data_IF_207178015426
#
_entry.id   IF_207178015426
#
_cell.length_a   1.000
_cell.length_b   1.000
_cell.length_c   1.000
_cell.angle_alpha   90.00
_cell.angle_beta   90.00
_cell.angle_gamma   90.00
#
_symmetry.space_group_name_H-M   'P 1'
#
loop_
_entity.id
_entity.type
_entity.pdbx_description
1 polymer ?
#
# COMPACT_ATOMS: atom_id res chain seq x y z
N UNK A 1 -16.07 31.71 -16.03
CA UNK A 1 -15.61 31.53 -17.30
C UNK A 1 -14.10 30.49 -16.63
N UNK A 2 -14.87 29.13 -16.55
CA UNK A 2 -13.57 28.05 -15.78
C UNK A 2 -13.76 27.43 -16.75
N UNK A 3 -11.95 27.53 -17.58
CA UNK A 3 -11.39 26.39 -18.16
C UNK A 3 -11.15 24.95 -17.68
N UNK A 4 -12.03 24.54 -18.09
CA UNK A 4 -11.91 22.98 -17.85
C UNK A 4 -10.37 22.51 -18.22
N UNK A 5 -9.74 22.59 -16.83
CA UNK A 5 -8.17 22.16 -16.91
C UNK A 5 -8.37 20.59 -17.52
N UNK A 6 -8.32 20.00 -18.92
CA UNK A 6 -8.13 18.71 -19.14
C UNK A 6 -6.91 17.71 -18.21
N UNK A 7 -7.33 16.61 -17.51
CA UNK A 7 -5.86 16.21 -16.78
C UNK A 7 -4.43 16.12 -17.52
N UNK A 8 -3.53 16.50 -17.10
CA UNK A 8 -2.66 15.47 -18.33
C UNK A 8 -2.03 14.52 -18.08
N UNK A 9 -2.15 13.73 -19.05
CA UNK A 9 -1.92 12.72 -19.57
C UNK A 9 -0.88 11.97 -19.91
N UNK A 10 -0.07 10.64 -19.52
CA UNK A 10 1.12 9.88 -19.87
C UNK A 10 0.68 8.23 -20.46
N UNK A 11 0.91 8.19 -21.51
CA UNK A 11 1.06 7.02 -21.98
C UNK A 11 2.06 5.92 -21.50
N UNK A 12 1.78 5.02 -20.64
CA UNK A 12 3.33 3.93 -20.69
C UNK A 12 2.55 2.34 -20.80
N UNK A 13 3.73 1.63 -21.46
CA UNK A 13 3.63 0.50 -22.38
C UNK A 13 2.77 -0.44 -21.34
N UNK A 14 3.67 -0.83 -19.83
CA UNK A 14 3.18 -1.18 -18.76
C UNK A 14 2.01 -1.06 -18.01
N UNK A 15 1.73 0.18 -17.91
CA UNK A 15 0.79 0.37 -16.67
C UNK A 15 -0.33 0.87 -17.30
N UNK A 16 -0.24 1.29 -18.91
CA UNK A 16 -1.42 1.93 -18.94
C UNK A 16 -1.13 3.71 -18.96
N UNK A 17 -2.74 4.03 -19.02
CA UNK A 17 -3.05 5.54 -19.39
C UNK A 17 -2.38 5.77 -17.91
N UNK A 18 -1.83 6.93 -17.68
CA UNK A 18 -1.28 7.83 -16.27
C UNK A 18 -2.25 9.01 -16.65
N UNK A 19 -2.76 9.18 -15.63
CA UNK A 19 -3.88 10.65 -15.06
C UNK A 19 -3.34 11.64 -14.39
N UNK A 20 -3.01 12.85 -14.67
CA UNK A 20 -2.53 13.81 -13.25
C UNK A 20 -3.49 14.31 -12.64
N UNK A 21 -3.47 14.00 -11.23
CA UNK A 21 -4.55 14.23 -10.25
C UNK A 21 -4.12 14.52 -8.75
N UNK A 22 -4.42 16.18 -8.33
CA UNK A 22 -4.08 15.88 -6.67
C UNK A 22 -2.23 16.20 -6.40
N UNK A 23 -1.72 16.37 -7.83
CA UNK A 23 0.05 16.10 -7.08
C UNK A 23 0.41 15.56 -7.61
N UNK A 24 -0.10 14.05 -8.04
CA UNK A 24 -0.05 12.90 -8.28
C UNK A 24 -0.51 12.10 -9.53
N UNK A 25 0.34 11.28 -10.49
CA UNK A 25 -0.31 10.90 -11.16
C UNK A 25 -0.63 9.36 -11.08
N UNK A 26 -1.90 9.02 -11.27
CA UNK A 26 -3.15 8.07 -11.22
C UNK A 26 -3.21 7.41 -12.03
N UNK A 27 -2.71 6.24 -11.43
CA UNK A 27 -3.38 4.66 -12.53
C UNK A 27 -3.77 3.47 -11.53
N UNK A 28 -3.01 2.02 -12.48
CA UNK A 28 -3.03 1.03 -11.88
C UNK A 28 -1.70 0.20 -11.58
N UNK A 29 -1.61 -0.84 -10.80
CA UNK A 29 -0.96 -1.86 -11.12
C UNK A 29 -1.49 -3.33 -10.52
N UNK A 30 -0.85 -3.96 -11.14
CA UNK A 30 -1.69 -5.50 -10.49
C UNK A 30 -0.82 -6.70 -9.59
N UNK A 31 -1.35 -7.11 -8.20
CA UNK A 31 -0.68 -7.56 -6.83
C UNK A 31 -0.85 -8.61 -7.18
N UNK A 32 -0.42 -10.01 -8.00
CA UNK A 32 -0.90 -11.10 -7.61
C UNK A 32 -2.47 -11.68 -6.90
N UNK A 33 -2.03 -11.59 -5.54
CA UNK A 33 -3.64 -11.89 -4.52
C UNK A 33 -4.16 -10.95 -4.56
N UNK A 34 -3.92 -9.81 -5.16
CA UNK A 34 -5.13 -8.72 -4.46
C UNK A 34 -5.52 -8.27 -5.92
N UNK A 35 -5.22 -8.17 -7.00
CA UNK A 35 -5.67 -7.97 -8.65
C UNK A 35 -5.23 -6.41 -8.53
N UNK A 36 -5.83 -6.03 -9.50
CA UNK A 36 -5.60 -4.28 -10.14
C UNK A 36 -6.33 -3.25 -8.71
N UNK A 37 -4.72 -2.60 -8.59
CA UNK A 37 -4.60 -1.75 -7.30
C UNK A 37 -4.55 -0.70 -7.81
N UNK A 38 -5.20 0.88 -7.42
CA UNK A 38 -4.49 2.08 -7.30
C UNK A 38 -3.30 2.21 -7.31
N UNK A 39 -2.96 3.06 -8.19
CA UNK A 39 -1.56 3.60 -8.07
C UNK A 39 -1.29 4.81 -8.07
N UNK A 40 -0.67 5.51 -6.77
CA UNK A 40 0.08 6.71 -7.40
C UNK A 40 1.16 6.93 -6.88
N UNK A 41 1.94 8.04 -8.39
CA UNK A 41 3.60 8.05 -8.42
C UNK A 41 3.66 9.70 -8.52
N UNK A 42 4.67 9.37 -7.90
CA UNK A 42 5.45 11.39 -7.99
C UNK A 42 5.63 11.62 -8.93
N UNK A 43 5.43 13.22 -9.49
CA UNK A 43 6.39 13.73 -10.51
C UNK A 43 5.90 14.63 -11.02
N UNK A 44 6.71 15.43 -12.24
CA UNK A 44 6.51 16.79 -12.48
C UNK A 44 4.91 16.73 -13.14
N UNK A 45 4.71 18.25 -13.75
CA UNK A 45 3.47 18.55 -14.40
C UNK A 45 3.40 17.48 -15.56
N UNK A 46 4.58 17.53 -16.54
CA UNK A 46 4.52 16.59 -17.83
C UNK A 46 4.32 15.27 -17.69
N UNK A 47 5.20 14.83 -16.99
CA UNK A 47 5.22 13.24 -16.74
C UNK A 47 5.25 12.60 -15.24
N UNK A 48 5.25 11.97 -14.85
CA UNK A 48 5.95 10.89 -13.79
C UNK A 48 7.19 11.04 -13.94
N UNK A 49 7.61 10.90 -12.17
CA UNK A 49 9.39 11.00 -11.59
C UNK A 49 10.03 9.33 -12.44
N UNK A 50 10.76 9.76 -13.39
CA UNK A 50 11.00 8.19 -13.55
C UNK A 50 11.69 7.16 -12.98
N UNK A 51 12.58 7.50 -11.76
CA UNK A 51 12.77 6.30 -10.81
C UNK A 51 11.67 5.90 -9.97
N UNK A 52 10.09 6.50 -10.08
CA UNK A 52 8.86 6.22 -9.46
C UNK A 52 8.27 5.10 -10.39
N UNK A 53 8.60 5.76 -11.76
CA UNK A 53 7.98 4.41 -12.88
C UNK A 53 8.53 3.72 -12.66
N UNK A 54 10.24 3.12 -12.61
CA UNK A 54 10.85 1.98 -12.80
C UNK A 54 10.57 1.14 -11.36
N UNK A 55 10.23 1.55 -10.75
CA UNK A 55 9.55 0.91 -9.10
C UNK A 55 8.26 0.34 -9.70
N UNK A 56 7.50 0.75 -10.22
CA UNK A 56 6.01 0.58 -10.64
C UNK A 56 6.25 -0.21 -11.09
N UNK A 57 7.09 -0.63 -12.49
CA UNK A 57 7.27 -1.59 -13.32
C UNK A 57 7.64 -2.88 -12.57
N UNK A 58 8.64 -2.62 -11.66
CA UNK A 58 9.05 -3.72 -10.99
C UNK A 58 8.29 -4.31 -9.85
N UNK A 59 7.42 -3.69 -9.34
CA UNK A 59 6.66 -4.16 -8.06
C UNK A 59 6.11 -5.39 -8.45
N UNK A 60 5.50 -5.55 -9.18
CA UNK A 60 4.84 -6.69 -9.66
C UNK A 60 5.39 -7.89 -10.12
N UNK A 61 6.91 -7.98 -10.53
CA UNK A 61 7.49 -8.99 -10.24
C UNK A 61 8.41 -9.02 -9.01
N UNK A 62 8.54 -8.25 -7.85
CA UNK A 62 9.05 -8.32 -6.92
C UNK A 62 8.18 -8.70 -5.46
N UNK A 63 6.95 -8.48 -5.87
CA UNK A 63 5.54 -8.41 -4.83
C UNK A 63 6.28 -10.19 -4.12
N UNK A 64 6.20 -10.96 -4.88
CA UNK A 64 6.35 -12.43 -3.85
C UNK A 64 7.29 -12.33 -3.24
N UNK A 65 7.88 -11.87 -3.42
CA UNK A 65 9.34 -11.92 -2.60
C UNK A 65 9.32 -10.76 -1.24
N UNK A 66 8.12 -10.08 -1.42
CA UNK A 66 8.15 -8.91 -0.14
C UNK A 66 6.82 -9.67 1.02
N UNK A 67 6.27 -10.76 0.45
CA UNK A 67 4.94 -11.46 0.58
C UNK A 67 5.50 -11.88 2.38
N UNK A 68 6.69 -12.33 2.70
CA UNK A 68 7.24 -13.05 3.84
C UNK A 68 7.32 -11.97 4.88
N UNK A 69 7.77 -10.60 4.58
CA UNK A 69 8.05 -9.85 5.38
C UNK A 69 6.88 -9.04 5.67
N UNK A 70 6.07 -8.65 4.82
CA UNK A 70 4.52 -8.12 4.96
C UNK A 70 4.01 -9.08 5.50
N UNK A 71 3.88 -10.55 5.65
CA UNK A 71 3.11 -11.02 6.36
C UNK A 71 3.05 -11.10 7.83
N UNK A 72 4.40 -11.08 8.43
CA UNK A 72 5.37 -11.36 9.68
C UNK A 72 4.53 -9.77 10.16
N UNK A 73 4.72 -8.85 9.36
CA UNK A 73 4.36 -7.39 10.41
C UNK A 73 2.99 -7.24 10.11
N UNK A 74 1.97 -7.53 9.38
CA UNK A 74 1.11 -7.38 9.63
C UNK A 74 0.43 -8.51 10.45
N UNK A 75 1.11 -9.39 11.39
CA UNK A 75 0.91 -10.22 12.32
C UNK A 75 1.01 -9.91 13.45
N UNK A 76 2.24 -9.39 13.44
CA UNK A 76 2.67 -8.19 14.75
C UNK A 76 2.13 -6.94 14.85
N UNK A 77 1.35 -6.37 13.68
CA UNK A 77 -0.07 -5.78 13.87
C UNK A 77 -0.91 -5.74 14.50
N UNK A 78 -1.46 -7.35 14.02
CA UNK A 78 -2.35 -7.89 15.28
C UNK A 78 -2.27 -8.16 16.36
N UNK A 79 -1.06 -8.76 16.79
CA UNK A 79 -0.98 -9.58 17.82
C UNK A 79 -1.79 -8.47 19.09
N UNK A 80 -1.36 -7.31 19.06
CA UNK A 80 -2.04 -5.90 20.22
C UNK A 80 -3.63 -6.77 20.19
N UNK A 81 -4.47 -6.68 19.17
CA UNK A 81 -5.65 -6.83 19.03
C UNK A 81 -6.56 -7.84 19.02
N UNK A 82 -5.37 -9.21 19.30
CA UNK A 82 -5.62 -10.43 19.73
C UNK A 82 -5.02 -10.51 21.15
N UNK A 83 -4.47 -9.75 21.95
CA UNK A 83 -4.40 -9.48 23.30
C UNK A 83 -5.74 -8.96 23.62
N UNK A 84 -6.17 -7.73 23.65
CA UNK A 84 -7.66 -7.24 23.46
C UNK A 84 -8.60 -8.20 23.90
N UNK A 85 -8.70 -8.67 22.75
CA UNK A 85 -10.02 -9.30 22.50
C UNK A 85 -9.79 -10.23 23.50
N UNK A 86 -8.60 -11.31 23.71
CA UNK A 86 -8.78 -12.75 24.59
C UNK A 86 -8.81 -11.90 26.30
N UNK A 87 -8.35 -10.69 26.73
CA UNK A 87 -9.01 -9.88 27.68
C UNK A 87 -10.07 -9.63 27.92
N UNK A 88 -11.11 -9.61 26.78
CA UNK A 88 -12.10 -9.35 26.55
C UNK A 88 -12.53 -7.47 26.62
N UNK A 89 -11.46 -6.92 26.12
CA UNK A 89 -11.24 -5.42 26.10
C UNK A 89 -12.23 -5.00 24.51
N UNK A 90 -12.64 -5.70 24.08
CA UNK A 90 -13.09 -5.32 22.64
C UNK A 90 -14.68 -5.20 23.18
N UNK A 91 -15.08 -3.62 22.52
CA UNK A 91 -16.65 -3.58 22.66
C UNK A 91 -17.06 -5.09 22.49
N UNK A 92 -18.51 -4.86 23.30
CA UNK A 92 -19.50 -6.15 23.71
C UNK A 92 -20.58 -6.02 22.09
N UNK A 93 -20.35 -5.06 21.13
CA UNK A 93 -21.22 -4.57 19.74
C UNK A 93 -20.33 -5.36 18.66
N UNK A 94 -19.12 -5.72 18.64
CA UNK A 94 -17.68 -5.63 17.67
C UNK A 94 -18.23 -6.93 16.53
N UNK A 95 -18.06 -6.57 15.78
CA UNK A 95 -18.30 -7.83 14.56
C UNK A 95 -17.03 -8.93 15.17
N UNK A 96 -17.54 -9.99 14.79
CA UNK A 96 -16.56 -11.73 15.20
C UNK A 96 -14.89 -11.11 14.41
N UNK A 97 -14.16 -10.81 16.27
CA UNK A 97 -12.66 -10.96 15.79
C UNK A 97 -11.95 -11.96 14.84
N UNK A 98 -11.26 -11.89 14.24
CA UNK A 98 -10.54 -13.00 13.82
C UNK A 98 -9.49 -13.64 14.27
N UNK A 99 -9.66 -14.69 13.82
CA UNK A 99 -8.51 -15.91 14.98
C UNK A 99 -7.63 -16.16 14.12
N UNK A 100 -6.26 -15.77 14.08
CA UNK A 100 -5.84 -15.65 13.37
C UNK A 100 -4.10 -16.10 14.09
N UNK A 101 -3.59 -17.59 13.52
CA UNK A 101 -2.67 -18.33 14.25
C UNK A 101 -0.99 -17.81 13.94
N UNK A 102 -0.84 -18.02 12.32
CA UNK A 102 0.12 -17.68 11.91
C UNK A 102 0.19 -16.73 11.06
N UNK A 103 1.39 -15.74 10.77
CA UNK A 103 1.59 -15.04 10.12
C UNK A 103 1.55 -15.26 8.49
N UNK A 104 0.89 -16.27 7.81
CA UNK A 104 0.82 -16.58 6.94
C UNK A 104 -1.08 -16.79 6.40
N UNK A 105 -1.03 -16.80 7.24
CA UNK A 105 -2.84 -16.90 7.62
C UNK A 105 -3.37 -15.31 7.90
N UNK A 106 -3.17 -14.30 7.86
CA UNK A 106 -3.65 -13.26 7.70
C UNK A 106 -3.89 -12.62 6.46
N UNK A 107 -3.28 -13.28 5.47
CA UNK A 107 -4.12 -12.72 3.85
C UNK A 107 -5.41 -12.38 3.64
N UNK A 108 -6.37 -13.64 4.31
CA UNK A 108 -8.03 -13.29 4.29
C UNK A 108 -8.72 -12.54 4.72
N UNK A 109 -7.92 -11.86 5.85
CA UNK A 109 -8.11 -10.56 6.23
C UNK A 109 -7.71 -9.35 5.51
N UNK A 110 -6.90 -9.52 4.71
CA UNK A 110 -5.83 -8.49 4.44
C UNK A 110 -6.46 -8.08 2.83
N UNK A 111 -6.93 -6.63 2.55
CA UNK A 111 -6.99 -6.14 0.91
C UNK A 111 -6.08 -4.97 0.94
N UNK A 112 -5.28 -5.10 -0.06
CA UNK A 112 -4.56 -3.63 -0.68
C UNK A 112 -5.12 -3.11 -1.27
N UNK A 113 -5.48 -1.62 -0.59
CA UNK A 113 -6.47 -0.64 -1.18
C UNK A 113 -5.65 0.44 -2.00
N UNK A 114 -4.38 0.19 -2.20
CA UNK A 114 -3.62 1.74 -2.59
C UNK A 114 -1.98 1.08 -3.21
N UNK A 115 -1.46 1.68 -3.61
CA UNK A 115 -0.09 1.65 -3.95
C UNK A 115 0.24 3.40 -4.35
N UNK A 116 1.07 3.74 -3.52
CA UNK A 116 2.07 5.00 -3.44
C UNK A 116 3.68 5.50 -4.00
N UNK A 117 3.84 5.81 -4.59
CA UNK A 117 5.40 5.59 -5.19
C UNK A 117 5.96 7.09 -5.09
N UNK A 118 6.90 7.29 -3.99
CA UNK A 118 7.51 8.85 -3.87
C UNK A 118 8.50 8.78 -2.77
N UNK A 119 8.79 9.83 -2.79
CA UNK A 119 9.97 10.42 -1.93
C UNK A 119 9.19 10.29 -0.02
N UNK A 120 9.68 9.43 0.04
CA UNK A 120 9.06 9.54 1.97
C UNK A 120 10.13 10.03 2.93
N UNK A 121 10.18 11.34 3.27
CA UNK A 121 10.87 11.44 4.44
C UNK A 121 11.38 10.18 5.40
N UNK A 122 12.28 10.66 5.62
CA UNK A 122 13.00 9.30 7.00
C UNK A 122 13.11 7.49 6.41
N UNK A 123 12.82 7.58 5.04
CA UNK A 123 13.24 6.10 4.38
C UNK A 123 14.60 6.30 4.37
N UNK A 124 15.40 4.90 4.77
CA UNK A 124 16.56 4.18 5.26
C UNK A 124 17.56 5.15 4.16
N UNK A 125 17.31 4.86 3.10
CA UNK A 125 17.84 5.21 1.84
C UNK A 125 17.59 6.30 1.06
N UNK A 126 18.05 7.21 0.13
CA UNK A 126 18.24 7.99 -1.03
C UNK A 126 17.21 7.47 -1.64
N UNK A 127 16.13 8.04 -2.75
CA UNK A 127 15.34 7.20 -3.15
C UNK A 127 13.69 7.35 -3.24
N UNK A 128 12.83 6.56 -4.39
CA UNK A 128 11.27 6.47 -3.53
C UNK A 128 11.49 5.27 -3.12
N UNK A 129 10.35 5.27 -2.23
CA UNK A 129 9.85 4.52 -1.55
C UNK A 129 8.82 3.86 -1.79
N UNK A 130 8.25 2.85 -2.13
CA UNK A 130 6.57 2.28 -2.06
C UNK A 130 5.81 2.13 -0.78
N UNK A 131 5.09 2.72 -0.92
CA UNK A 131 4.05 2.05 0.44
C UNK A 131 2.40 1.32 -0.83
N UNK A 132 2.36 0.44 -0.11
CA UNK A 132 1.39 -0.59 0.01
C UNK A 132 0.26 -0.57 0.62
N UNK A 133 -0.67 0.59 1.36
CA UNK A 133 -2.09 0.84 1.84
C UNK A 133 -2.72 -0.63 2.03
N UNK A 134 -2.77 -1.60 3.26
CA UNK A 134 -3.82 -1.91 3.37
C UNK A 134 -5.07 -2.06 4.61
N UNK A 135 -6.00 -2.12 3.95
CA UNK A 135 -7.14 -2.22 4.77
C UNK A 135 -7.46 -4.18 5.38
N UNK A 136 -7.11 -3.92 6.98
CA UNK A 136 -7.57 -5.09 7.63
C UNK A 136 -8.87 -5.16 8.40
N UNK A 137 -8.94 -6.75 8.60
CA UNK A 137 -10.45 -7.00 9.19
C UNK A 137 -10.19 -6.61 10.86
N UNK A 138 -9.29 -6.21 11.42
CA UNK A 138 -9.40 -6.35 12.76
C UNK A 138 -8.93 -4.62 13.27
N UNK A 139 -8.70 -3.79 12.50
CA UNK A 139 -8.56 -2.22 13.05
C UNK A 139 -9.16 -1.58 11.65
N UNK A 140 -10.79 -1.69 11.91
CA UNK A 140 -11.77 -0.96 11.07
C UNK A 140 -11.30 0.57 11.01
N UNK A 141 -10.70 1.36 12.15
CA UNK A 141 -10.42 2.43 11.89
C UNK A 141 -9.65 2.88 10.75
N UNK A 142 -8.15 2.29 10.71
CA UNK A 142 -6.97 2.66 10.11
C UNK A 142 -6.81 1.79 9.00
N UNK A 143 -5.89 2.33 7.93
CA UNK A 143 -5.49 1.34 6.83
C UNK A 143 -3.89 1.11 7.52
N UNK A 144 -3.30 0.26 6.99
CA UNK A 144 -1.58 0.19 7.36
C UNK A 144 -0.96 0.23 6.13
N UNK A 145 0.42 0.85 6.45
CA UNK A 145 0.96 0.79 5.18
C UNK A 145 2.39 0.33 5.03
N UNK A 146 2.08 -0.61 4.26
CA UNK A 146 3.74 -1.40 4.05
C UNK A 146 4.73 -0.82 3.38
N UNK A 147 6.03 -0.33 4.11
CA UNK A 147 6.66 0.57 2.97
C UNK A 147 7.98 -0.10 2.71
N UNK A 148 8.22 0.48 1.56
CA UNK A 148 9.19 -1.02 0.71
C UNK A 148 10.59 0.33 0.49
N UNK A 149 11.67 -0.25 0.47
CA UNK A 149 12.76 0.30 -0.06
C UNK A 149 13.54 -0.82 -1.04
N UNK A 150 14.15 -0.81 -1.89
CA UNK A 150 15.19 -1.66 -2.55
C UNK A 150 14.77 -3.03 -2.16
N UNK A 151 13.41 -3.44 -2.41
CA UNK A 151 13.16 -4.76 -1.99
C UNK A 151 12.85 -5.13 -0.56
N UNK A 152 12.98 -4.16 0.42
CA UNK A 152 12.77 -4.54 1.99
C UNK A 152 11.73 -3.45 2.12
N UNK A 153 11.18 -4.58 3.52
CA UNK A 153 9.98 -4.16 3.96
C UNK A 153 10.83 -3.37 4.85
N UNK A 154 10.86 -2.02 5.27
CA UNK A 154 11.45 -1.23 6.24
C UNK A 154 10.53 -1.05 7.28
N UNK A 155 9.13 -0.53 7.36
CA UNK A 155 8.20 0.31 8.34
C UNK A 155 6.91 -0.84 8.15
N UNK A 156 6.03 -0.56 8.91
CA UNK A 156 4.54 -0.82 8.78
C UNK A 156 3.96 0.26 9.55
N UNK A 157 3.68 1.07 9.02
CA UNK A 157 3.31 2.20 9.68
C UNK A 157 1.60 2.03 10.05
N UNK A 158 1.00 2.07 11.35
CA UNK A 158 -0.43 2.00 11.70
C UNK A 158 -0.86 3.50 10.81
N UNK A 159 -2.16 3.22 10.31
CA UNK A 159 -2.84 4.77 10.23
C UNK A 159 -2.10 5.60 8.77
N UNK A 160 -2.29 5.08 7.58
CA UNK A 160 -2.27 5.65 6.11
C UNK A 160 -3.61 6.17 6.04
N UNK A 161 -3.17 7.03 5.31
CA UNK A 161 -4.49 7.89 4.45
C UNK A 161 -4.21 7.96 2.70
#
# INVERSE_FOLDING_TARGET
>A
MFNLFKAATFEDNHLGLLTRSRGHWKGSVTLDQHGKIELSLAGGRQSPDSLCLAQAHELAAQYDSLLPQIQASLFEHYEPYRDADSAGELPEDSEPFPKIDRAEDVWPHVFAERVCIELIQGSPQAGPSIEIAYRVTWDEEHTVGARIQNGKLWELCGSVV
#
